data_IF_062887091379
#
_entry.id   IF_062887091379
#
_cell.length_a   1.000
_cell.length_b   1.000
_cell.length_c   1.000
_cell.angle_alpha   90.00
_cell.angle_beta   90.00
_cell.angle_gamma   90.00
#
_symmetry.space_group_name_H-M   'P 1'
#
loop_
_entity.id
_entity.type
_entity.pdbx_description
1 polymer ?
#
# COMPACT_ATOMS: atom_id res chain seq x y z
N UNK A 1 5.92 16.37 18.31
CA UNK A 1 5.72 16.05 16.83
C UNK A 1 4.38 17.02 15.95
N UNK A 2 4.62 17.68 15.20
CA UNK A 2 3.84 18.53 14.81
C UNK A 2 2.55 17.89 14.74
N UNK A 3 1.25 18.74 14.44
CA UNK A 3 0.12 17.84 14.35
C UNK A 3 0.24 17.79 12.83
N UNK A 4 0.49 18.28 11.98
CA UNK A 4 0.82 17.75 10.38
C UNK A 4 1.77 16.58 10.63
N UNK A 5 3.03 16.53 11.05
CA UNK A 5 3.30 15.11 11.52
C UNK A 5 2.22 14.12 11.44
N UNK A 6 1.51 14.25 12.45
CA UNK A 6 0.43 12.90 12.93
C UNK A 6 -0.45 13.01 12.31
N UNK A 7 -0.44 13.89 10.76
CA UNK A 7 -1.67 13.64 9.98
C UNK A 7 -1.34 12.79 8.91
N UNK A 8 0.07 12.95 8.68
CA UNK A 8 1.00 12.48 7.68
C UNK A 8 1.10 11.21 7.98
N UNK A 9 1.49 10.71 9.28
CA UNK A 9 1.64 9.58 9.86
C UNK A 9 0.46 8.17 10.06
N UNK A 10 -0.55 9.02 10.09
CA UNK A 10 -2.20 7.97 10.10
C UNK A 10 -2.59 8.32 8.32
N UNK A 11 -2.02 8.95 7.67
CA UNK A 11 -2.07 8.44 6.19
C UNK A 11 -1.30 7.86 5.68
N UNK A 12 -0.19 7.88 5.97
CA UNK A 12 1.07 6.67 5.88
C UNK A 12 0.47 4.92 5.95
N UNK A 13 0.18 5.54 6.99
CA UNK A 13 -0.22 3.93 7.97
C UNK A 13 -1.57 3.70 7.12
N UNK A 14 -2.52 3.67 6.76
CA UNK A 14 -3.84 3.56 6.19
C UNK A 14 -3.34 3.41 4.58
N UNK A 15 -2.88 3.88 3.89
CA UNK A 15 -2.15 3.62 2.51
C UNK A 15 -1.20 2.40 2.65
N UNK A 16 -0.08 2.59 3.52
CA UNK A 16 0.83 1.32 3.49
C UNK A 16 -0.41 -0.30 3.78
N UNK A 17 -1.34 -0.12 4.91
CA UNK A 17 -1.84 -1.56 5.79
C UNK A 17 -3.10 -1.55 4.08
N UNK A 18 -3.91 -0.67 3.22
CA UNK A 18 -4.19 -0.91 2.04
C UNK A 18 -3.68 -1.38 1.20
N UNK A 19 -2.09 -0.98 0.67
CA UNK A 19 -1.31 -1.75 -0.13
C UNK A 19 -1.30 -3.19 -0.23
N UNK A 20 -0.73 -3.68 1.48
CA UNK A 20 -0.48 -4.72 2.12
C UNK A 20 -1.95 -5.72 1.80
N UNK A 21 -2.70 -5.22 2.14
CA UNK A 21 -4.51 -5.83 2.36
C UNK A 21 -4.57 -6.36 0.63
N UNK A 22 -4.23 -5.43 -0.20
CA UNK A 22 -4.30 -5.83 -1.57
C UNK A 22 -3.49 -6.96 -2.28
N UNK A 23 -2.09 -6.68 -1.48
CA UNK A 23 -1.46 -7.69 -2.01
C UNK A 23 -1.39 -9.35 -1.67
N UNK A 24 -2.04 -9.28 -0.34
CA UNK A 24 -2.24 -10.21 0.24
C UNK A 24 -3.35 -11.31 -0.54
N UNK A 25 -4.81 -10.50 -0.31
CA UNK A 25 -5.61 -10.78 -1.56
C UNK A 25 -5.04 -11.21 -2.71
N UNK A 26 -4.18 -10.36 -3.24
CA UNK A 26 -3.78 -11.46 -4.84
C UNK A 26 -2.57 -12.56 -4.48
N UNK A 27 -1.92 -12.21 -3.36
CA UNK A 27 -1.40 -13.69 -3.16
C UNK A 27 -2.36 -14.72 -2.52
N UNK A 28 -3.17 -14.28 -2.07
CA UNK A 28 -4.89 -15.07 -1.66
C UNK A 28 -5.29 -15.89 -3.06
N UNK A 29 -5.58 -15.29 -4.39
CA UNK A 29 -5.82 -15.46 -5.32
C UNK A 29 -5.21 -16.77 -5.70
N UNK A 30 -3.58 -16.43 -5.62
CA UNK A 30 -3.04 -16.93 -6.71
C UNK A 30 -2.64 -18.30 -5.84
N UNK A 31 -2.50 -18.10 -4.89
CA UNK A 31 -2.28 -19.65 -3.96
C UNK A 31 -3.32 -20.67 -3.82
N UNK A 32 -4.71 -20.08 -3.23
CA UNK A 32 -5.78 -20.92 -3.38
C UNK A 32 -7.05 -21.05 -4.63
N UNK A 33 -6.37 -20.26 -5.66
CA UNK A 33 -6.74 -20.07 -7.04
C UNK A 33 -8.60 -20.64 -6.61
N UNK A 34 -9.49 -19.47 -6.01
CA UNK A 34 -10.94 -20.29 -5.67
C UNK A 34 -12.03 -20.23 -7.30
N UNK A 35 -10.89 -19.58 -8.09
CA UNK A 35 -11.96 -19.70 -9.21
C UNK A 35 -11.46 -19.93 -10.42
N UNK A 36 -10.51 -21.40 -10.27
CA UNK A 36 -9.60 -21.83 -11.38
C UNK A 36 -8.47 -21.37 -11.75
N UNK A 37 -7.65 -21.73 -12.22
CA UNK A 37 -5.78 -21.36 -12.16
C UNK A 37 -5.94 -20.31 -12.98
N UNK A 38 -6.32 -20.27 -14.34
CA UNK A 38 -6.10 -18.81 -15.66
C UNK A 38 -6.76 -17.65 -14.79
N UNK A 39 -8.12 -17.58 -14.02
CA UNK A 39 -8.83 -16.67 -13.67
C UNK A 39 -8.32 -15.92 -12.69
N UNK A 40 -7.90 -16.90 -11.70
CA UNK A 40 -7.33 -16.42 -10.47
C UNK A 40 -5.42 -15.40 -10.75
N UNK A 41 -5.04 -16.45 -11.68
CA UNK A 41 -3.79 -16.50 -12.05
C UNK A 41 -3.82 -14.19 -12.54
N UNK A 42 -4.97 -14.17 -13.45
CA UNK A 42 -5.27 -12.97 -14.61
C UNK A 42 -5.65 -12.19 -12.80
N UNK A 43 -6.92 -12.69 -12.16
CA UNK A 43 -7.79 -11.35 -11.55
C UNK A 43 -6.55 -11.46 -10.02
N UNK A 44 -5.36 -12.19 -9.85
CA UNK A 44 -3.87 -11.50 -8.18
C UNK A 44 -3.20 -10.84 -9.00
N UNK A 45 -2.42 -10.95 -10.39
CA UNK A 45 -1.70 -10.03 -11.19
C UNK A 45 -2.42 -8.74 -11.69
N UNK A 46 -3.70 -8.10 -11.76
CA UNK A 46 -4.63 -7.43 -11.39
C UNK A 46 -4.54 -6.33 -10.56
N UNK A 47 -4.84 -7.37 -9.53
CA UNK A 47 -5.00 -6.97 -8.11
C UNK A 47 -3.62 -6.35 -7.29
N UNK A 48 -2.10 -7.33 -7.68
CA UNK A 48 -1.57 -7.09 -7.81
C UNK A 48 -0.21 -5.48 -8.28
N UNK A 49 -0.90 -5.30 -9.44
CA UNK A 49 -0.77 -4.33 -10.46
C UNK A 49 -1.53 -2.83 -9.26
N UNK A 50 -2.46 -3.28 -9.43
CA UNK A 50 -3.44 -2.20 -8.62
C UNK A 50 -2.68 -1.54 -6.64
N UNK A 51 -2.13 -2.62 -6.11
CA UNK A 51 -1.76 -2.61 -4.77
C UNK A 51 -0.20 -1.68 -4.71
N UNK A 52 0.09 -1.55 -6.38
CA UNK A 52 1.31 -0.42 -6.28
C UNK A 52 0.52 1.23 -5.92
N UNK A 53 -0.35 1.37 -6.15
CA UNK A 53 -1.23 2.57 -6.14
C UNK A 53 -1.10 3.11 -4.85
N UNK A 54 -1.80 2.51 -3.66
CA UNK A 54 -1.50 3.09 -2.28
C UNK A 54 0.52 2.58 -1.90
N UNK A 55 0.65 1.62 -2.54
CA UNK A 55 1.90 1.79 -1.76
C UNK A 55 3.13 2.82 -2.31
N UNK A 56 2.74 3.11 -3.78
CA UNK A 56 3.78 4.29 -4.02
C UNK A 56 3.23 5.51 -3.47
N UNK A 57 1.96 5.73 -3.15
CA UNK A 57 1.48 7.08 -2.56
C UNK A 57 2.15 6.82 -1.01
N UNK A 58 1.92 5.82 -0.32
CA UNK A 58 2.62 5.61 1.07
C UNK A 58 4.55 5.88 1.21
N UNK A 59 4.84 5.84 0.08
CA UNK A 59 6.32 5.65 -0.28
C UNK A 59 6.45 7.57 -0.38
N UNK A 60 5.40 8.43 -1.25
CA UNK A 60 5.28 9.76 -1.50
C UNK A 60 5.17 10.32 -0.26
N UNK A 61 4.33 9.67 0.86
CA UNK A 61 3.91 10.56 2.14
C UNK A 61 5.01 10.02 3.49
N UNK A 62 5.83 8.62 3.15
CA UNK A 62 7.11 8.66 3.90
C UNK A 62 8.09 9.70 3.59
N UNK A 63 8.64 10.06 2.08
CA UNK A 63 9.25 11.10 1.59
C UNK A 63 9.30 12.44 2.37
N UNK A 64 8.03 13.07 2.06
CA UNK A 64 7.41 14.09 2.75
C UNK A 64 7.49 14.28 4.16
N UNK A 65 7.42 12.84 5.26
CA UNK A 65 7.64 13.34 6.86
C UNK A 65 8.63 13.07 7.06
N UNK A 66 9.71 12.39 6.09
CA UNK A 66 11.32 12.51 6.34
C UNK A 66 11.73 14.01 6.24
N UNK A 67 11.44 14.44 5.01
CA UNK A 67 11.43 16.25 4.55
C UNK A 67 11.37 16.97 5.80
N UNK A 68 10.23 16.79 6.83
CA UNK A 68 9.62 17.67 7.38
C UNK A 68 10.34 17.26 9.27
N UNK A 69 10.74 15.89 8.75
CA UNK A 69 11.32 15.83 9.72
C UNK A 69 12.96 16.03 10.06
N UNK A 70 13.53 15.83 8.99
CA UNK A 70 14.75 16.60 8.84
C UNK A 70 14.78 18.09 8.75
N UNK A 71 14.02 19.25 8.69
CA UNK A 71 13.82 20.64 8.74
C UNK A 71 13.66 21.41 10.15
N UNK A 72 13.56 20.53 10.88
CA UNK A 72 13.65 20.64 12.32
C UNK A 72 12.24 21.17 12.84
N UNK A 73 11.42 21.51 11.72
CA UNK A 73 9.97 21.23 12.51
C UNK A 73 9.19 20.41 13.01
#
# INVERSE_FOLDING_TARGET
MSEELKKLEIAYRKLLLAGLLLLLVGFGLIIFKPLGWTASLILGAVIFAVSFIPLELARRTARRMAVIAFRGE
#
